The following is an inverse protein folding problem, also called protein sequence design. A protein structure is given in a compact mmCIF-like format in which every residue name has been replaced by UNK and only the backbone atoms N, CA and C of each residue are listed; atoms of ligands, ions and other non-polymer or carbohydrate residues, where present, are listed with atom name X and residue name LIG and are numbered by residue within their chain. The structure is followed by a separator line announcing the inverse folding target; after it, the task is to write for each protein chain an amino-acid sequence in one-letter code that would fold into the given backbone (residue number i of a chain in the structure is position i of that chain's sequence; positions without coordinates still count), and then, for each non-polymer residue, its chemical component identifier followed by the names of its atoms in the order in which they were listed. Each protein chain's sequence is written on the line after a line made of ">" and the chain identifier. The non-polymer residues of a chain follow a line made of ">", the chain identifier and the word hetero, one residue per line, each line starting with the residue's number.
data_IF_660894804742
#
_entry.id   IF_660894804742
#
_cell.length_a   1.000
_cell.length_b   1.000
_cell.length_c   1.000
_cell.angle_alpha   90.00
_cell.angle_beta   90.00
_cell.angle_gamma   90.00
#
_symmetry.space_group_name_H-M   'P 1'
#
loop_
_entity.id
_entity.type
_entity.pdbx_description
1 polymer ?
#
# COMPACT_ATOMS: atom_id res chain seq x y z
N UNK A 1 32.68 -10.38 -32.26
CA UNK A 1 31.80 -11.12 -31.23
C UNK A 1 32.21 -10.05 -29.99
N UNK A 2 30.78 -9.58 -29.42
CA UNK A 2 30.49 -8.17 -29.09
C UNK A 2 31.34 -7.81 -28.12
N UNK A 3 31.54 -6.42 -27.74
CA UNK A 3 32.31 -6.01 -26.61
C UNK A 3 31.90 -6.18 -25.05
N UNK A 4 33.17 -6.06 -24.14
CA UNK A 4 32.84 -5.44 -22.82
C UNK A 4 31.99 -4.33 -23.03
N UNK A 5 30.92 -4.66 -22.38
CA UNK A 5 30.22 -2.99 -21.61
C UNK A 5 30.62 -2.56 -20.76
N UNK A 6 30.89 -1.58 -20.52
CA UNK A 6 30.88 -0.33 -19.32
C UNK A 6 30.30 -0.53 -18.14
N UNK A 7 31.65 -0.90 -17.27
CA UNK A 7 30.76 -1.01 -15.84
C UNK A 7 30.97 0.45 -15.17
N UNK A 8 29.55 1.44 -15.72
CA UNK A 8 29.34 2.52 -15.35
C UNK A 8 29.35 2.73 -13.20
N UNK A 9 30.29 3.27 -12.58
CA UNK A 9 29.97 3.01 -11.12
C UNK A 9 28.62 4.05 -10.95
N UNK A 10 28.07 3.15 -10.06
CA UNK A 10 26.66 4.29 -9.24
C UNK A 10 26.89 4.68 -8.40
N UNK A 11 27.62 6.16 -8.67
CA UNK A 11 28.33 7.02 -7.91
C UNK A 11 27.75 8.30 -8.03
N UNK A 12 26.24 8.01 -7.09
CA UNK A 12 25.30 9.43 -7.28
C UNK A 12 23.93 8.56 -6.57
N UNK A 13 23.62 8.24 -5.36
CA UNK A 13 22.83 8.21 -4.31
C UNK A 13 23.73 9.39 -3.52
N UNK A 14 22.74 10.51 -3.84
CA UNK A 14 23.04 11.70 -3.05
C UNK A 14 22.37 11.17 -1.69
N UNK A 15 23.06 10.96 -0.68
CA UNK A 15 22.42 11.02 0.54
C UNK A 15 20.89 12.03 1.03
N UNK A 16 19.96 11.77 0.78
CA UNK A 16 18.49 12.15 1.25
C UNK A 16 18.69 12.99 1.84
N UNK A 17 19.09 14.01 1.62
CA UNK A 17 19.35 15.86 2.52
C UNK A 17 17.77 16.12 2.87
N UNK A 18 16.72 15.44 2.81
CA UNK A 18 15.57 15.55 3.19
C UNK A 18 15.07 15.15 4.85
N UNK A 19 14.07 15.32 5.36
CA UNK A 19 13.27 14.98 6.75
C UNK A 19 13.01 13.31 6.22
N UNK A 20 13.61 12.10 7.13
CA UNK A 20 12.77 10.73 7.06
C UNK A 20 11.29 10.90 6.66
N UNK A 21 11.25 10.12 5.55
CA UNK A 21 9.46 10.27 5.00
C UNK A 21 8.69 9.93 6.10
N UNK A 22 7.90 10.12 6.66
CA UNK A 22 7.21 10.07 7.97
C UNK A 22 6.86 8.93 7.75
N UNK A 23 6.15 8.09 8.59
CA UNK A 23 6.02 6.86 8.38
C UNK A 23 4.68 6.65 7.03
N UNK A 24 5.43 5.41 6.42
CA UNK A 24 4.37 5.26 4.92
C UNK A 24 3.02 4.63 5.37
N UNK A 25 2.07 5.38 4.51
CA UNK A 25 0.68 5.16 5.13
C UNK A 25 0.60 3.88 4.63
N UNK A 26 -0.72 3.33 6.05
CA UNK A 26 -0.95 2.27 5.81
C UNK A 26 -2.09 1.79 4.51
N UNK A 27 -2.01 1.26 3.18
CA UNK A 27 -2.65 1.02 2.33
C UNK A 27 -3.46 -0.38 2.29
N UNK A 28 -5.20 -0.35 2.33
CA UNK A 28 -5.64 -1.45 2.67
C UNK A 28 -6.37 -1.32 1.40
N UNK A 29 -6.00 -2.56 0.41
CA UNK A 29 -6.46 -2.77 -1.00
C UNK A 29 -7.98 -4.06 -0.96
N UNK A 30 -9.31 -3.47 -1.45
CA UNK A 30 -10.58 -4.30 -1.45
C UNK A 30 -10.68 -4.82 -2.71
N UNK A 31 -11.25 -5.60 -3.10
CA UNK A 31 -11.45 -5.92 -4.76
C UNK A 31 -12.80 -5.73 -5.02
N UNK A 32 -13.93 -6.26 -3.97
CA UNK A 32 -15.09 -6.83 -4.54
C UNK A 32 -15.65 -7.13 -2.71
N UNK A 33 -16.74 -6.07 -2.29
CA UNK A 33 -17.86 -6.38 -1.61
C UNK A 33 -18.97 -7.31 -1.62
N UNK A 34 -19.70 -8.35 -0.61
CA UNK A 34 -20.86 -8.80 -1.39
C UNK A 34 -20.53 -10.67 -0.50
N UNK A 35 -21.73 -11.50 -1.00
CA UNK A 35 -21.69 -12.75 -1.02
C UNK A 35 -20.48 -13.14 -1.78
N UNK A 36 -19.70 -14.33 -1.32
CA UNK A 36 -18.77 -14.81 -1.93
C UNK A 36 -19.08 -16.05 -2.79
N UNK A 37 -20.28 -15.38 -3.70
CA UNK A 37 -20.99 -16.94 -4.31
C UNK A 37 -21.12 -16.41 -6.10
N UNK A 38 -20.48 -17.02 -6.85
CA UNK A 38 -18.91 -17.73 -7.12
C UNK A 38 -18.31 -16.70 -7.03
N UNK A 39 -16.90 -17.26 -6.33
CA UNK A 39 -15.82 -16.00 -5.90
C UNK A 39 -14.56 -16.96 -6.40
N UNK A 40 -14.06 -17.36 -7.86
CA UNK A 40 -13.24 -18.29 -8.20
C UNK A 40 -11.98 -18.11 -7.38
N UNK A 41 -11.58 -16.28 -7.29
CA UNK A 41 -10.50 -15.64 -7.39
C UNK A 41 -10.39 -15.18 -5.74
N UNK A 42 -11.54 -15.66 -4.44
CA UNK A 42 -11.07 -15.73 -3.46
C UNK A 42 -10.77 -13.82 -2.89
N UNK A 43 -11.33 -13.10 -3.67
CA UNK A 43 -10.84 -11.44 -3.85
C UNK A 43 -12.24 -10.63 -3.33
N UNK A 44 -13.33 -11.30 -2.96
CA UNK A 44 -14.53 -11.19 -2.62
C UNK A 44 -14.84 -10.95 -0.71
N UNK A 45 -14.51 -9.91 -0.34
CA UNK A 45 -14.88 -10.16 1.93
C UNK A 45 -16.63 -9.60 1.26
N UNK A 46 -16.87 -10.28 2.70
CA UNK A 46 -18.76 -9.78 2.76
C UNK A 46 -18.46 -8.66 3.97
N UNK A 47 -19.76 -8.00 4.19
CA UNK A 47 -20.08 -6.58 4.54
C UNK A 47 -19.48 -6.86 5.51
N UNK A 48 -19.84 -8.01 6.35
CA UNK A 48 -19.59 -8.54 8.45
C UNK A 48 -18.05 -8.68 8.15
N UNK A 49 -17.40 -9.26 7.51
CA UNK A 49 -16.24 -9.16 7.52
C UNK A 49 -15.23 -7.83 7.25
N UNK A 50 -15.57 -7.07 6.17
CA UNK A 50 -15.39 -5.91 6.22
C UNK A 50 -15.35 -4.77 7.47
N UNK A 51 -16.55 -4.91 7.59
CA UNK A 51 -17.00 -4.12 8.82
C UNK A 51 -16.19 -4.40 10.16
N UNK A 52 -15.31 -5.74 10.47
CA UNK A 52 -15.15 -6.43 11.67
C UNK A 52 -13.67 -5.96 11.06
N UNK A 53 -12.75 -5.89 10.20
CA UNK A 53 -11.70 -5.32 9.68
C UNK A 53 -11.41 -4.14 9.95
N UNK A 54 -12.40 -2.84 9.76
CA UNK A 54 -12.44 -1.81 9.64
C UNK A 54 -12.32 -1.03 11.29
N UNK A 55 -13.35 -1.68 11.91
CA UNK A 55 -13.57 -1.68 13.41
C UNK A 55 -12.11 -2.42 14.01
N UNK A 56 -11.38 -2.75 14.01
CA UNK A 56 -10.21 -3.29 14.18
C UNK A 56 -9.03 -2.75 14.04
N UNK A 57 -9.08 -1.87 13.22
CA UNK A 57 -8.27 -1.39 12.61
C UNK A 57 -8.39 0.43 13.51
N UNK A 58 -9.93 0.64 13.17
CA UNK A 58 -10.30 1.88 14.27
C UNK A 58 -9.76 1.76 15.61
N UNK A 59 -9.53 0.78 16.30
CA UNK A 59 -9.10 0.01 17.83
C UNK A 59 -7.85 0.32 17.71
N UNK A 60 -7.02 0.27 16.87
CA UNK A 60 -5.32 0.72 16.95
C UNK A 60 -5.25 1.91 16.63
N UNK A 61 -6.09 3.27 16.59
CA UNK A 61 -5.76 4.31 16.37
C UNK A 61 -5.90 4.79 14.72
N UNK A 62 -5.83 4.00 14.17
CA UNK A 62 -6.14 4.25 12.37
C UNK A 62 -6.97 4.65 11.98
N UNK A 63 -6.89 5.71 10.96
CA UNK A 63 -7.69 6.46 10.64
C UNK A 63 -8.20 6.38 9.19
N UNK A 64 -9.57 6.31 8.74
CA UNK A 64 -9.10 6.30 7.23
C UNK A 64 -9.35 7.79 6.42
N UNK A 65 -8.16 8.16 5.70
CA UNK A 65 -8.58 9.34 5.22
C UNK A 65 -8.49 9.64 3.42
N UNK A 66 -8.81 10.73 3.47
CA UNK A 66 -8.92 10.73 1.48
C UNK A 66 -7.59 10.97 0.98
N UNK A 67 -7.72 10.66 -0.01
CA UNK A 67 -6.06 11.22 -0.93
C UNK A 67 -5.72 12.36 -1.10
N UNK A 68 -6.65 13.18 -0.83
CA UNK A 68 -6.69 14.77 -0.62
C UNK A 68 -5.79 15.37 0.92
N UNK A 69 -6.33 13.91 2.33
CA UNK A 69 -5.62 14.64 3.53
C UNK A 69 -3.82 14.03 2.99
N UNK A 70 -4.18 13.10 2.41
CA UNK A 70 -2.99 12.02 2.48
C UNK A 70 -1.69 13.36 1.83
N UNK A 71 -2.11 14.06 0.74
CA UNK A 71 -1.19 14.85 -0.15
C UNK A 71 -0.98 16.33 1.10
N UNK A 72 -2.01 16.56 1.40
CA UNK A 72 -1.15 18.06 2.50
C UNK A 72 -0.75 18.17 3.51
#
# INVERSE_FOLDING_TARGET
>A
MASPADTVPLTGIAEPTGPLPGPFPWVAMYHSVGDRSPDPYRVTVTPERLAAQLRWLRRRGLRGVSVRELLA
#
